data_IF_476161811333
#
_entry.id   IF_476161811333
#
_cell.length_a   1.000
_cell.length_b   1.000
_cell.length_c   1.000
_cell.angle_alpha   90.00
_cell.angle_beta   90.00
_cell.angle_gamma   90.00
#
_symmetry.space_group_name_H-M   'P 1'
#
loop_
_entity.id
_entity.type
_entity.pdbx_description
1 polymer ?
#
# COMPACT_ATOMS: atom_id res chain seq x y z
N UNK A 1 0.88 14.69 21.93
CA UNK A 1 1.37 15.44 20.63
C UNK A 1 0.40 15.54 19.55
N UNK A 2 0.32 16.77 19.05
CA UNK A 2 -1.10 17.23 18.80
C UNK A 2 -1.25 16.75 17.04
N UNK A 3 -2.76 16.16 17.60
CA UNK A 3 -3.30 15.02 16.34
C UNK A 3 -3.38 15.92 15.10
N UNK A 4 -3.09 15.50 13.95
CA UNK A 4 -3.47 15.16 12.61
C UNK A 4 -4.64 15.06 12.00
N UNK A 5 -5.37 14.26 12.18
CA UNK A 5 -6.84 13.62 11.95
C UNK A 5 -7.54 14.30 13.10
N UNK A 6 -9.01 14.57 12.77
CA UNK A 6 -9.66 15.18 13.79
C UNK A 6 -10.19 13.82 14.00
N UNK A 7 -11.11 13.69 15.23
CA UNK A 7 -11.56 13.24 16.44
C UNK A 7 -12.85 12.23 15.10
N UNK A 8 -13.36 13.32 14.30
CA UNK A 8 -14.23 12.54 13.34
C UNK A 8 -13.96 11.36 12.32
N UNK A 9 -12.62 11.94 11.83
CA UNK A 9 -11.82 11.30 10.95
C UNK A 9 -11.06 9.94 11.66
N UNK A 10 -10.75 9.82 12.75
CA UNK A 10 -10.35 8.76 13.64
C UNK A 10 -11.86 7.75 13.33
N UNK A 11 -12.61 8.56 14.05
CA UNK A 11 -13.69 7.76 14.05
C UNK A 11 -14.50 7.10 13.15
N UNK A 12 -14.27 7.90 11.69
CA UNK A 12 -14.57 7.23 10.63
C UNK A 12 -13.68 6.40 10.17
N UNK A 13 -12.39 6.58 10.52
CA UNK A 13 -11.62 5.22 10.39
C UNK A 13 -12.09 3.89 10.70
N UNK A 14 -11.86 4.00 12.02
CA UNK A 14 -12.45 3.08 13.30
C UNK A 14 -13.77 2.34 12.22
N UNK A 15 -14.66 3.10 12.28
CA UNK A 15 -16.05 2.46 11.54
C UNK A 15 -16.30 2.40 10.18
N UNK A 16 -15.73 2.63 9.18
CA UNK A 16 -15.48 2.38 7.51
C UNK A 16 -14.20 1.94 6.78
N UNK A 17 -12.93 1.94 7.69
CA UNK A 17 -11.67 1.32 7.39
C UNK A 17 -11.15 2.04 6.50
N UNK A 18 -11.24 3.21 6.03
CA UNK A 18 -10.90 4.21 5.51
C UNK A 18 -10.84 5.61 5.70
N UNK A 19 -9.76 6.91 5.31
CA UNK A 19 -9.71 8.55 5.45
C UNK A 19 -9.01 8.95 4.11
N UNK A 20 -9.95 9.69 3.46
CA UNK A 20 -9.13 10.92 2.59
C UNK A 20 -10.08 11.93 2.20
N UNK A 21 -9.82 12.59 1.29
CA UNK A 21 -8.32 13.01 0.74
C UNK A 21 -7.75 13.62 1.96
N UNK A 22 -6.71 13.43 1.82
CA UNK A 22 -5.63 14.19 2.81
C UNK A 22 -4.34 14.67 2.21
N UNK A 23 -3.84 15.56 2.39
CA UNK A 23 -2.71 16.54 1.73
C UNK A 23 -1.57 16.48 2.27
N UNK A 24 -0.40 15.65 1.78
CA UNK A 24 0.77 14.97 2.07
C UNK A 24 1.88 16.00 1.93
N UNK A 25 2.15 16.14 0.28
CA UNK A 25 2.51 17.24 -0.13
C UNK A 25 2.06 17.76 -1.29
N UNK A 26 3.13 18.81 -1.65
CA UNK A 26 2.09 19.91 -3.13
C UNK A 26 2.45 19.06 -4.39
N UNK A 27 1.67 19.50 -5.39
CA UNK A 27 1.08 19.09 -6.84
C UNK A 27 2.63 19.47 -7.31
N UNK A 28 3.59 20.30 -7.21
CA UNK A 28 4.78 20.35 -7.69
C UNK A 28 5.78 19.16 -7.45
N UNK A 29 5.79 18.54 -5.66
CA UNK A 29 6.35 17.70 -5.44
C UNK A 29 5.98 16.64 -5.68
N UNK A 30 4.99 16.05 -6.13
CA UNK A 30 4.49 15.31 -6.42
C UNK A 30 4.76 14.78 -8.03
N UNK A 31 4.88 16.21 -8.74
CA UNK A 31 5.54 16.27 -9.91
C UNK A 31 6.63 15.32 -10.32
N UNK A 32 7.41 15.90 -9.04
CA UNK A 32 8.94 15.21 -9.06
C UNK A 32 9.02 13.65 -8.92
N UNK A 33 8.10 13.01 -8.02
CA UNK A 33 7.91 11.63 -7.54
C UNK A 33 7.59 10.61 -8.76
N UNK A 34 6.48 11.67 -9.35
CA UNK A 34 6.39 11.54 -10.79
C UNK A 34 7.25 11.09 -12.29
N UNK A 35 7.93 11.80 -12.32
CA UNK A 35 9.42 12.19 -12.95
C UNK A 35 10.60 10.69 -12.17
N UNK A 36 10.39 10.79 -11.09
CA UNK A 36 11.20 9.76 -10.61
C UNK A 36 10.82 8.74 -11.07
N UNK A 37 9.53 7.75 -11.41
CA UNK A 37 9.06 6.63 -11.76
C UNK A 37 9.12 6.75 -13.10
N UNK A 38 9.25 7.40 -13.62
CA UNK A 38 9.55 7.93 -14.80
C UNK A 38 10.62 7.40 -15.76
N UNK A 39 11.39 8.12 -14.82
CA UNK A 39 13.05 7.62 -15.36
C UNK A 39 13.72 6.59 -14.34
N UNK A 40 12.75 5.78 -13.81
CA UNK A 40 13.32 4.59 -13.15
C UNK A 40 12.52 3.50 -14.56
N UNK A 41 11.45 3.81 -15.17
CA UNK A 41 11.24 3.20 -16.03
C UNK A 41 11.98 3.24 -16.90
N UNK A 42 12.34 4.30 -17.73
CA UNK A 42 13.45 4.60 -18.75
C UNK A 42 14.44 4.01 -18.31
N UNK A 43 15.39 3.98 -17.45
CA UNK A 43 16.63 2.45 -17.02
C UNK A 43 16.34 1.80 -16.63
N UNK A 44 15.22 0.69 -16.57
CA UNK A 44 14.74 -0.43 -16.57
C UNK A 44 14.38 -1.01 -17.78
N UNK A 45 13.55 -0.12 -18.48
CA UNK A 45 13.21 -0.20 -20.42
C UNK A 45 11.93 -1.53 -20.19
N UNK A 46 11.67 -1.45 -18.79
CA UNK A 46 10.04 -2.35 -18.81
C UNK A 46 9.20 -1.50 -18.15
N UNK A 47 8.21 -2.07 -18.01
CA UNK A 47 6.98 -1.66 -16.71
C UNK A 47 6.96 -1.74 -15.56
N UNK A 48 7.67 -0.24 -14.69
CA UNK A 48 7.83 -0.42 -13.17
C UNK A 48 6.99 -1.22 -12.49
N UNK A 49 5.95 -1.62 -12.50
CA UNK A 49 4.44 -2.40 -11.74
C UNK A 49 5.42 -3.15 -11.64
N UNK A 50 6.14 -4.66 -12.43
CA UNK A 50 6.87 -5.61 -12.55
C UNK A 50 8.05 -5.75 -11.19
N UNK A 51 8.53 -4.16 -10.89
CA UNK A 51 9.86 -4.71 -10.23
C UNK A 51 9.15 -4.01 -8.94
N UNK A 52 8.71 -3.04 -9.00
CA UNK A 52 8.23 -1.91 -7.59
C UNK A 52 7.04 -2.77 -7.21
N UNK A 53 7.19 -3.71 -6.57
CA UNK A 53 6.04 -5.10 -6.43
C UNK A 53 5.58 -4.83 -4.74
N UNK A 54 7.17 -4.99 -3.85
CA UNK A 54 7.19 -4.67 -2.23
C UNK A 54 8.31 -4.21 -2.06
N UNK A 55 8.19 -3.85 -0.82
CA UNK A 55 9.50 -3.07 -0.33
C UNK A 55 10.12 -1.83 -1.31
N UNK A 56 8.95 -1.14 -2.40
CA UNK A 56 9.26 -0.35 -3.37
C UNK A 56 9.94 0.74 -3.06
N UNK A 57 9.97 1.38 -1.70
CA UNK A 57 10.58 2.44 -0.71
C UNK A 57 11.78 2.13 -1.35
N UNK A 58 12.62 0.76 -1.13
CA UNK A 58 14.14 0.22 -1.18
C UNK A 58 15.07 1.07 -2.49
N UNK A 59 13.99 1.72 -3.56
CA UNK A 59 14.83 1.82 -4.89
C UNK A 59 15.32 3.10 -4.77
N UNK A 60 14.65 4.09 -4.22
CA UNK A 60 15.11 5.55 -3.71
C UNK A 60 15.34 5.92 -2.58
N UNK A 61 16.28 6.60 -2.08
CA UNK A 61 16.39 7.82 -0.84
C UNK A 61 15.04 8.00 -0.62
N UNK A 62 14.71 9.04 -1.63
CA UNK A 62 13.76 10.05 -2.04
C UNK A 62 12.11 8.89 -1.18
N UNK A 63 11.81 8.18 -1.57
CA UNK A 63 11.19 7.36 -1.03
C UNK A 63 10.63 6.91 0.20
N UNK A 64 12.03 6.55 0.47
CA UNK A 64 12.00 6.17 2.12
C UNK A 64 11.73 7.77 2.69
N UNK A 65 12.38 8.96 2.41
CA UNK A 65 12.08 10.20 2.64
C UNK A 65 10.56 10.86 2.76
N UNK A 66 9.65 9.93 1.77
CA UNK A 66 8.34 10.22 1.72
C UNK A 66 7.38 9.35 2.40
N UNK A 67 7.89 7.83 2.80
CA UNK A 67 7.41 7.21 4.03
C UNK A 67 7.51 7.42 5.17
N UNK A 68 8.85 9.10 5.39
CA UNK A 68 8.76 9.28 6.44
C UNK A 68 8.59 10.63 6.86
N UNK A 69 7.55 11.20 5.64
CA UNK A 69 6.95 12.72 5.62
C UNK A 69 5.74 13.12 6.70
N UNK A 70 6.26 14.12 7.33
CA UNK A 70 5.36 14.10 8.58
C UNK A 70 3.94 14.33 8.40
N UNK A 71 3.35 14.73 7.76
CA UNK A 71 1.77 14.56 7.18
C UNK A 71 1.31 13.09 7.21
N UNK A 72 2.23 12.68 6.59
CA UNK A 72 1.59 11.03 6.22
C UNK A 72 2.16 10.20 7.99
N UNK A 73 2.98 10.46 8.60
CA UNK A 73 3.36 9.64 9.76
C UNK A 73 2.07 10.39 10.54
N UNK A 74 1.88 11.21 10.83
CA UNK A 74 1.40 12.33 11.78
C UNK A 74 -0.25 11.78 11.88
N UNK A 75 -0.74 11.62 10.26
CA UNK A 75 -2.08 11.19 10.14
C UNK A 75 -1.97 9.45 10.92
N UNK A 76 -0.99 8.54 10.42
CA UNK A 76 -0.82 7.18 10.24
C UNK A 76 -0.87 7.30 12.06
N UNK A 77 -0.53 8.08 12.42
CA UNK A 77 0.24 7.78 14.26
C UNK A 77 -1.02 7.90 14.96
N UNK A 78 -2.03 8.91 14.70
CA UNK A 78 -3.86 9.42 15.06
C UNK A 78 -4.32 7.87 15.21
N UNK A 79 -3.86 6.83 14.24
CA UNK A 79 -4.70 5.95 13.97
C UNK A 79 -4.00 4.41 15.05
N UNK A 80 -2.48 4.23 14.71
CA UNK A 80 -1.56 3.14 14.83
C UNK A 80 -0.86 2.88 16.14
N UNK A 81 -0.50 4.72 16.36
CA UNK A 81 0.12 4.95 18.10
C UNK A 81 1.62 5.68 17.43
N UNK A 82 2.30 5.91 18.17
CA UNK A 82 3.79 6.89 17.93
C UNK A 82 5.01 6.01 17.27
N UNK A 83 4.79 4.46 17.64
CA UNK A 83 5.99 3.82 17.45
C UNK A 83 5.33 3.18 15.93
N UNK A 84 5.95 3.56 14.75
CA UNK A 84 5.94 2.97 13.07
C UNK A 84 6.95 2.71 12.62
N UNK A 85 6.61 1.00 11.97
CA UNK A 85 7.31 0.38 11.20
C UNK A 85 6.64 0.62 9.47
N UNK A 86 7.57 0.88 8.79
CA UNK A 86 7.12 0.63 7.10
C UNK A 86 7.42 -1.11 7.04
N UNK A 87 6.52 -1.88 6.86
CA UNK A 87 6.70 -3.05 6.41
C UNK A 87 6.95 -3.35 4.72
N UNK A 88 6.28 -2.72 4.29
CA UNK A 88 6.77 -2.14 2.54
C UNK A 88 6.09 -1.07 2.10
N UNK A 89 5.91 -1.43 0.62
CA UNK A 89 5.70 -0.55 -0.14
C UNK A 89 5.29 -0.49 -1.70
N UNK A 90 4.44 -0.33 -2.34
CA UNK A 90 4.22 -0.57 -4.10
C UNK A 90 3.78 0.45 -4.69
N UNK A 91 4.14 0.53 -6.34
CA UNK A 91 4.11 1.32 -6.85
C UNK A 91 2.60 0.67 -7.89
N UNK A 92 1.93 1.33 -7.94
CA UNK A 92 0.49 1.46 -8.57
C UNK A 92 0.54 2.42 -9.72
N UNK A 93 0.92 2.18 -11.34
CA UNK A 93 1.03 3.33 -12.75
C UNK A 93 -0.03 2.45 -13.81
N UNK A 94 -0.66 3.33 -13.87
CA UNK A 94 -1.73 2.76 -14.90
C UNK A 94 -1.79 3.90 -16.62
N UNK A 95 -1.01 3.50 -17.30
CA UNK A 95 -0.76 4.11 -18.36
C UNK A 95 -2.11 4.57 -19.10
N UNK A 96 -2.32 5.52 -19.72
CA UNK A 96 -3.79 6.24 -20.67
C UNK A 96 -4.29 4.97 -21.43
N UNK A 97 -5.34 4.78 -21.33
CA UNK A 97 -5.87 3.39 -21.57
C UNK A 97 -5.68 1.99 -21.51
N UNK A 98 -5.05 2.05 -20.28
CA UNK A 98 -4.50 1.02 -20.24
C UNK A 98 -5.44 -0.12 -19.17
N UNK A 99 -5.76 -1.33 -19.75
CA UNK A 99 -7.10 -2.09 -19.33
C UNK A 99 -6.31 -3.04 -17.71
N UNK A 100 -5.44 -2.51 -17.32
CA UNK A 100 -5.00 -3.31 -15.57
C UNK A 100 -5.78 -2.61 -15.10
N UNK A 101 -6.40 -3.64 -14.11
CA UNK A 101 -6.80 -3.64 -12.49
C UNK A 101 -6.48 -4.03 -11.61
N UNK A 102 -7.13 -3.15 -10.24
CA UNK A 102 -6.82 -4.42 -9.16
C UNK A 102 -8.01 -4.84 -8.95
N UNK A 103 -8.46 -6.63 -8.45
CA UNK A 103 -9.62 -6.71 -8.23
C UNK A 103 -10.38 -6.60 -6.81
N UNK A 104 -11.00 -6.56 -6.64
CA UNK A 104 -11.51 -6.69 -4.59
C UNK A 104 -10.81 -7.48 -4.10
N UNK A 105 -10.44 -7.16 -3.21
CA UNK A 105 -9.70 -7.92 -2.31
C UNK A 105 -8.81 -7.18 -0.98
N UNK A 106 -8.79 -7.87 0.16
CA UNK A 106 -8.17 -7.77 1.25
C UNK A 106 -6.61 -7.75 1.25
N UNK A 107 -5.76 -6.70 1.87
CA UNK A 107 -4.37 -7.24 1.38
C UNK A 107 -3.70 -8.08 3.00
N UNK A 108 -4.79 -7.95 4.27
CA UNK A 108 -4.53 -8.62 5.01
C UNK A 108 -4.39 -10.14 4.68
N UNK A 109 -5.16 -10.71 3.52
CA UNK A 109 -5.18 -11.94 3.34
C UNK A 109 -3.90 -12.37 2.31
N UNK A 110 -2.98 -11.57 1.95
CA UNK A 110 -1.46 -11.89 2.11
C UNK A 110 -0.46 -11.49 2.50
N UNK A 111 -0.40 -10.87 3.66
CA UNK A 111 0.23 -9.85 4.09
C UNK A 111 1.18 -10.42 5.23
N UNK A 112 0.07 -11.40 6.12
CA UNK A 112 0.40 -12.36 6.99
C UNK A 112 0.72 -11.68 8.09
N UNK A 113 0.23 -10.77 8.63
CA UNK A 113 0.47 -9.78 10.06
C UNK A 113 -0.77 -10.27 11.28
N UNK A 114 -0.16 -9.97 12.30
CA UNK A 114 -0.98 -10.50 13.83
C UNK A 114 -0.62 -9.92 14.88
N UNK A 115 -1.80 -8.72 15.53
CA UNK A 115 -2.79 -8.16 15.09
C UNK A 115 -2.99 -7.76 14.20
N UNK A 116 -4.06 -7.91 12.87
CA UNK A 116 -4.67 -6.58 12.11
C UNK A 116 -4.50 -5.17 12.65
N UNK A 117 -3.32 -4.72 12.36
CA UNK A 117 -2.87 -3.25 12.63
C UNK A 117 -2.43 -3.01 11.26
N UNK A 118 -2.30 -3.21 10.31
CA UNK A 118 -1.47 -2.64 9.47
C UNK A 118 -2.51 -1.47 8.45
N UNK A 119 -1.92 0.39 8.25
CA UNK A 119 -2.87 0.67 7.59
C UNK A 119 -1.63 1.21 6.43
N UNK A 120 -2.25 1.21 5.38
CA UNK A 120 -2.03 1.29 4.08
C UNK A 120 -2.00 2.58 3.65
N UNK A 121 -0.99 3.69 3.53
CA UNK A 121 -1.73 5.18 2.64
C UNK A 121 -1.28 5.10 1.29
N UNK A 122 -1.76 5.38 0.38
CA UNK A 122 -1.93 5.64 -0.79
C UNK A 122 -1.76 7.12 -1.52
N UNK A 123 -0.71 7.33 -1.47
CA UNK A 123 -0.10 8.60 -2.31
C UNK A 123 -0.37 8.59 -3.93
N UNK A 124 -1.32 9.93 -4.28
CA UNK A 124 -0.85 9.72 -5.61
C UNK A 124 0.32 10.81 -5.98
N UNK A 125 0.48 10.34 -7.28
CA UNK A 125 2.15 10.88 -7.86
C UNK A 125 1.17 12.23 -9.00
N UNK A 126 0.73 11.29 -9.14
CA UNK A 126 -0.88 11.75 -10.26
C UNK A 126 -2.16 11.87 -9.47
N UNK A 127 -3.12 12.93 -10.05
CA UNK A 127 -4.71 12.69 -9.63
C UNK A 127 -4.90 11.22 -10.28
N UNK A 128 -5.92 11.11 -9.46
CA UNK A 128 -6.73 9.53 -9.53
C UNK A 128 -8.39 10.24 -9.31
N UNK A 129 -8.98 9.86 -10.33
CA UNK A 129 -10.17 9.80 -9.82
C UNK A 129 -11.17 8.87 -11.09
N UNK A 130 -12.57 8.77 -10.96
CA UNK A 130 -13.48 7.74 -11.72
C UNK A 130 -13.03 7.39 -12.86
N UNK A 131 -12.37 7.95 -14.24
CA UNK A 131 -12.30 7.77 -14.89
C UNK A 131 -10.75 7.16 -15.22
N UNK A 132 -9.61 7.52 -14.51
CA UNK A 132 -8.95 6.41 -14.54
C UNK A 132 -8.13 5.77 -13.58
N UNK A 133 -9.47 5.50 -12.69
CA UNK A 133 -9.67 4.27 -12.28
C UNK A 133 -8.65 4.12 -10.70
N UNK A 134 -9.43 5.39 -10.02
CA UNK A 134 -8.92 5.53 -8.44
C UNK A 134 -9.32 4.37 -7.46
N UNK A 135 -8.72 4.17 -6.55
CA UNK A 135 -9.29 3.48 -4.96
C UNK A 135 -10.71 3.19 -5.01
N UNK A 136 -11.02 2.25 -4.74
CA UNK A 136 -12.56 1.97 -4.39
C UNK A 136 -12.52 1.41 -3.16
N UNK A 137 -13.36 1.14 -2.20
CA UNK A 137 -13.68 0.80 -0.41
C UNK A 137 -14.97 0.28 -0.85
N UNK A 138 -14.88 -1.11 0.09
CA UNK A 138 -16.46 -1.36 0.92
C UNK A 138 -16.36 -0.69 2.02
N UNK A 139 -17.31 0.52 2.23
CA UNK A 139 -17.19 0.55 4.06
C UNK A 139 -17.54 -0.08 5.09
N UNK A 140 -16.45 0.20 5.90
CA UNK A 140 -16.92 -1.09 6.96
C UNK A 140 -16.58 -2.56 7.00
N UNK A 141 -15.97 -2.85 5.76
CA UNK A 141 -15.60 -4.30 5.45
C UNK A 141 -14.83 -4.78 6.02
N UNK A 142 -13.99 -3.96 6.75
CA UNK A 142 -12.64 -4.33 7.71
C UNK A 142 -13.16 -4.89 9.53
N UNK A 143 -14.65 -4.93 9.27
CA UNK A 143 -14.45 -5.02 10.89
C UNK A 143 -15.04 -6.59 10.78
N UNK A 144 -15.13 -6.63 9.34
CA UNK A 144 -15.66 -8.53 9.41
C UNK A 144 -14.58 -9.67 9.41
N UNK A 145 -14.61 -10.78 9.59
CA UNK A 145 -13.72 -12.03 9.51
C UNK A 145 -13.18 -11.43 7.61
N UNK A 146 -11.72 -12.02 7.56
CA UNK A 146 -10.95 -12.29 6.48
C UNK A 146 -11.81 -12.90 5.32
N UNK A 147 -12.00 -13.00 4.46
CA UNK A 147 -12.43 -13.02 3.15
C UNK A 147 -11.60 -14.75 2.66
N UNK A 148 -12.47 -15.74 2.11
CA UNK A 148 -11.62 -16.34 1.06
C UNK A 148 -11.43 -15.46 -0.21
N UNK A 149 -10.15 -15.51 -0.61
CA UNK A 149 -10.11 -15.14 -2.09
C UNK A 149 -9.50 -16.24 -3.12
N UNK A 150 -10.52 -15.72 -4.24
CA UNK A 150 -9.73 -17.14 -5.22
C UNK A 150 -8.75 -16.39 -6.26
N UNK A 151 -7.81 -17.03 -6.32
CA UNK A 151 -6.40 -16.47 -7.13
C UNK A 151 -6.54 -16.78 -8.61
N UNK A 152 -6.50 -15.94 -9.48
CA UNK A 152 -7.17 -15.63 -10.93
C UNK A 152 -5.64 -15.92 -12.03
N UNK A 153 -4.99 -15.47 -11.33
CA UNK A 153 -3.59 -15.42 -12.13
C UNK A 153 -3.85 -14.08 -13.37
N UNK A 154 -4.94 -13.41 -13.61
CA UNK A 154 -5.43 -12.84 -14.63
C UNK A 154 -4.12 -11.89 -14.79
N UNK A 155 -3.43 -11.94 -16.48
CA UNK A 155 -2.34 -10.98 -17.16
C UNK A 155 -2.96 -8.97 -16.90
N UNK A 156 -3.95 -8.88 -17.26
CA UNK A 156 -4.42 -7.82 -16.38
C UNK A 156 -4.97 -7.47 -15.22
N UNK A 157 -4.57 -8.27 -13.37
CA UNK A 157 -4.53 -8.13 -12.50
C UNK A 157 -3.14 -7.56 -12.23
N UNK A 158 -2.97 -6.55 -11.08
CA UNK A 158 -1.96 -5.73 -11.08
C UNK A 158 -1.61 -6.71 -9.84
N UNK A 159 -2.79 -7.45 -9.40
CA UNK A 159 -2.04 -8.12 -7.84
C UNK A 159 -1.55 -9.80 -8.51
N UNK A 160 -0.38 -9.84 -7.60
CA UNK A 160 0.23 -10.85 -8.12
C UNK A 160 -0.19 -12.69 -8.18
N UNK A 161 -1.54 -12.91 -7.54
CA UNK A 161 -1.82 -14.31 -7.81
C UNK A 161 -3.23 -13.97 -8.21
N UNK A 162 -3.73 -12.64 -8.63
CA UNK A 162 -4.70 -12.01 -8.95
C UNK A 162 -6.02 -12.53 -7.96
N UNK A 163 -5.45 -12.28 -6.91
CA UNK A 163 -6.76 -12.36 -5.54
C UNK A 163 -7.49 -11.65 -5.60
N UNK A 164 -8.95 -12.32 -5.99
CA UNK A 164 -10.19 -11.56 -6.10
C UNK A 164 -11.17 -12.32 -5.39
N UNK A 165 -12.04 -11.37 -4.25
CA UNK A 165 -13.13 -11.31 -3.78
C UNK A 165 -14.50 -11.92 -4.87
N UNK A 166 -15.51 -12.61 -4.95
CA UNK A 166 -16.36 -13.16 -6.06
C UNK A 166 -17.53 -12.81 -5.54
N UNK A 167 -17.77 -12.48 -4.31
CA UNK A 167 -19.51 -11.86 -3.70
C UNK A 167 -19.35 -10.66 -3.39
N UNK A 168 -18.69 -9.62 -4.08
CA UNK A 168 -18.58 -8.19 -3.76
C UNK A 168 -20.31 -7.20 -4.70
N UNK A 169 -21.16 -6.73 -3.91
CA UNK A 169 -22.21 -5.92 -3.91
C UNK A 169 -21.33 -4.45 -4.80
N UNK A 170 -21.40 -4.36 -6.06
CA UNK A 170 -20.40 -3.14 -6.47
C UNK A 170 -21.39 -1.87 -5.86
N UNK A 171 -22.66 -1.90 -5.95
CA UNK A 171 -23.44 -0.79 -5.55
C UNK A 171 -23.11 -0.18 -4.05
N UNK A 172 -22.31 -0.97 -3.45
CA UNK A 172 -22.23 -0.26 -2.19
C UNK A 172 -20.30 0.10 -1.53
N UNK A 173 -20.18 0.14 -2.78
CA UNK A 173 -18.30 0.86 -3.39
C UNK A 173 -18.07 2.37 -3.09
N UNK A 174 -17.51 2.42 -2.97
CA UNK A 174 -17.18 3.93 -2.08
C UNK A 174 -15.89 4.57 -3.11
N UNK A 175 -15.51 5.35 -4.10
CA UNK A 175 -14.79 5.66 -4.70
C UNK A 175 -13.73 6.78 -3.83
N UNK A 176 -12.80 6.94 -3.88
CA UNK A 176 -11.20 7.44 -3.31
C UNK A 176 -10.98 8.71 -4.45
N UNK A 177 -11.20 9.43 -4.80
CA UNK A 177 -10.22 10.08 -5.54
C UNK A 177 -9.53 10.78 -5.02
N UNK A 178 -8.60 11.27 -5.19
CA UNK A 178 -7.56 11.98 -4.83
C UNK A 178 -6.56 12.90 -5.33
N UNK A 179 -6.14 13.89 -5.24
CA UNK A 179 -5.33 14.83 -6.05
C UNK A 179 -3.95 14.88 -6.18
N UNK A 180 -3.19 15.02 -7.02
CA UNK A 180 -1.62 14.85 -6.89
C UNK A 180 -1.16 15.71 -5.58
N UNK A 181 -0.60 14.80 -5.07
CA UNK A 181 0.37 14.71 -3.34
C UNK A 181 -0.46 14.65 -2.38
N UNK A 182 -2.15 14.99 -2.37
CA UNK A 182 -3.15 13.93 -1.31
C UNK A 182 -2.39 12.26 -1.20
N UNK A 183 -3.47 11.86 -0.25
CA UNK A 183 -3.39 10.70 -0.13
C UNK A 183 -4.52 10.61 0.76
N UNK A 184 -4.92 8.71 0.40
CA UNK A 184 -6.03 7.84 1.68
C UNK A 184 -5.07 7.37 2.35
N UNK A 185 -5.88 7.05 3.57
CA UNK A 185 -5.60 5.51 4.61
C UNK A 185 -6.28 4.90 4.40
N UNK A 186 -6.12 3.65 4.32
CA UNK A 186 -7.19 2.18 4.54
C UNK A 186 -6.63 1.30 5.56
N UNK A 187 -7.04 0.48 6.66
CA UNK A 187 -7.06 -0.46 7.00
C UNK A 187 -6.84 -1.77 5.65
N UNK A 188 -6.00 -2.79 6.26
CA UNK A 188 -5.58 -4.33 5.21
C UNK A 188 -6.47 -4.86 5.16
N UNK A 189 -7.50 -4.73 6.07
CA UNK A 189 -8.71 -5.68 6.15
C UNK A 189 -10.33 -4.51 5.15
N UNK A 190 -9.92 -3.54 4.90
CA UNK A 190 -10.63 -3.01 4.04
C UNK A 190 -10.84 -3.25 2.65
N UNK A 191 -11.94 -4.22 2.02
CA UNK A 191 -11.87 -4.80 1.18
C UNK A 191 -12.15 -3.54 -0.10
N UNK A 192 -11.30 -3.65 -1.25
CA UNK A 192 -10.59 -2.38 -1.97
C UNK A 192 -10.10 -3.23 -3.56
N UNK A 193 -10.37 -2.19 -4.39
CA UNK A 193 -10.23 -2.45 -5.76
C UNK A 193 -9.87 -0.89 -6.65
N UNK A 194 -9.11 -1.09 -7.58
CA UNK A 194 -9.18 -0.06 -8.51
C UNK A 194 -9.54 -0.69 -10.08
N UNK A 195 -10.62 0.05 -10.64
CA UNK A 195 -10.96 0.12 -12.12
C UNK A 195 -9.73 0.18 -13.29
N UNK A 196 -9.71 -0.34 -14.57
CA UNK A 196 -9.05 0.42 -15.30
C UNK A 196 -8.51 1.64 -15.73
N UNK A 197 -7.58 2.41 -16.14
CA UNK A 197 -7.46 3.82 -16.90
C UNK A 197 -8.12 3.86 -18.25
N UNK A 198 -9.20 4.66 -18.25
CA UNK A 198 -9.97 5.01 -19.44
C UNK A 198 -9.56 6.67 -19.97
N UNK A 199 -8.80 7.34 -19.34
CA UNK A 199 -8.50 8.56 -19.28
C UNK A 199 -7.30 8.30 -20.51
N UNK A 200 -6.71 9.82 -20.84
CA UNK A 200 -5.38 10.23 -21.60
C UNK A 200 -4.46 10.06 -20.81
N UNK A 201 -4.69 10.50 -19.46
CA UNK A 201 -3.32 10.67 -18.96
C UNK A 201 -2.71 9.28 -18.02
N UNK A 202 -1.83 9.60 -17.49
CA UNK A 202 -1.16 8.39 -16.42
C UNK A 202 -2.01 8.36 -15.29
N UNK A 203 -2.46 7.50 -14.56
CA UNK A 203 -2.32 7.30 -13.50
C UNK A 203 -1.38 6.71 -12.27
N UNK A 204 -0.58 7.77 -11.74
CA UNK A 204 0.56 6.92 -10.57
C UNK A 204 0.50 7.41 -9.10
N UNK A 205 0.19 6.21 -8.41
CA UNK A 205 0.54 6.51 -7.03
C UNK A 205 1.10 5.21 -6.52
N UNK A 206 1.74 5.40 -5.16
CA UNK A 206 2.51 4.80 -4.13
C UNK A 206 1.98 4.37 -3.10
N UNK A 207 1.50 2.85 -2.59
CA UNK A 207 1.10 2.84 -1.50
C UNK A 207 2.49 2.29 -0.42
N UNK A 208 2.07 2.87 0.68
CA UNK A 208 3.28 2.32 1.68
C UNK A 208 2.52 1.98 2.82
N UNK A 209 3.06 0.70 3.35
CA UNK A 209 2.36 -0.34 4.46
C UNK A 209 2.66 0.33 5.43
N UNK A 210 2.42 0.24 6.75
CA UNK A 210 2.61 0.80 8.21
C UNK A 210 2.31 -0.09 9.41
N UNK A 211 2.89 -0.40 10.21
CA UNK A 211 2.64 -1.42 11.28
C UNK A 211 3.38 -0.90 12.53
N UNK A 212 2.48 -0.58 13.58
CA UNK A 212 3.07 -0.73 15.04
C UNK A 212 4.23 -1.91 15.36
N UNK A 213 5.38 -1.43 15.88
CA UNK A 213 6.37 -2.79 16.04
C UNK A 213 5.09 -4.11 16.47
N UNK A 214 5.03 -4.10 17.47
CA UNK A 214 4.20 -4.72 18.14
C UNK A 214 3.38 -6.03 17.41
N UNK A 215 3.27 -5.56 15.94
CA UNK A 215 2.67 -6.64 15.05
C UNK A 215 3.68 -7.27 14.84
N UNK A 216 3.41 -9.01 14.88
CA UNK A 216 3.89 -9.98 14.06
C UNK A 216 4.02 -10.29 12.83
N UNK A 217 5.20 -10.95 12.03
CA UNK A 217 4.49 -12.08 10.91
C UNK A 217 3.94 -13.13 10.75
N UNK A 218 3.23 -13.68 10.73
CA UNK A 218 2.46 -14.81 10.74
C UNK A 218 3.28 -15.94 9.42
N UNK A 219 3.90 -15.12 8.90
CA UNK A 219 5.20 -16.16 7.70
C UNK A 219 6.91 -16.33 7.84
N UNK A 220 6.80 -15.68 9.35
CA UNK A 220 8.63 -16.20 9.71
C UNK A 220 9.13 -14.83 9.78
N UNK A 221 10.65 -14.48 10.24
CA UNK A 221 11.00 -13.91 10.14
C UNK A 221 11.46 -12.90 8.93
N UNK A 222 10.87 -11.61 9.06
CA UNK A 222 10.90 -10.63 8.13
C UNK A 222 11.09 -9.63 9.13
N UNK A 223 11.86 -8.24 7.26
CA UNK A 223 12.60 -7.20 7.84
C UNK A 223 11.19 -6.01 7.19
N UNK A 224 11.57 -4.64 8.31
CA UNK A 224 10.95 -3.41 7.83
C UNK A 224 11.71 -2.67 8.38
N UNK A 225 11.28 -1.94 7.98
CA UNK A 225 11.97 0.19 8.49
C UNK A 225 11.36 1.07 9.07
N UNK A 226 12.23 1.14 10.51
CA UNK A 226 11.46 1.66 11.65
C UNK A 226 11.60 3.19 10.96
N UNK A 227 10.30 4.25 10.82
CA UNK A 227 9.75 4.98 10.17
C UNK A 227 9.64 6.47 11.23
N UNK A 228 9.29 6.25 12.70
CA UNK A 228 8.75 6.70 13.98
C UNK A 228 9.25 6.21 15.41
N UNK A 229 9.65 7.09 16.27
CA UNK A 229 9.60 6.49 17.24
C UNK A 229 10.25 5.11 17.61
N UNK A 230 10.49 4.32 18.36
CA UNK A 230 11.00 3.42 18.88
C UNK A 230 10.52 1.60 18.77
N UNK A 231 11.32 1.13 17.96
CA UNK A 231 10.89 -0.45 17.75
C UNK A 231 11.16 -1.49 19.14
N UNK A 232 10.27 -1.57 20.16
CA UNK A 232 10.85 -2.38 21.43
C UNK A 232 10.75 -4.00 21.61
N UNK A 233 10.08 -4.12 20.11
CA UNK A 233 9.44 -5.57 20.32
C UNK A 233 10.73 -6.42 19.45
N UNK A 234 10.96 -5.64 18.63
CA UNK A 234 12.17 -6.89 18.10
C UNK A 234 11.60 -7.82 17.24
N UNK A 235 10.68 -7.42 17.00
CA UNK A 235 9.90 -8.56 16.01
C UNK A 235 10.14 -8.59 14.58
N UNK A 236 10.97 -7.60 14.04
CA UNK A 236 11.48 -7.50 12.64
C UNK A 236 12.79 -6.80 12.52
N UNK A 237 13.59 -7.20 11.51
CA UNK A 237 14.83 -7.45 11.01
C UNK A 237 14.87 -5.81 10.31
N UNK A 238 15.93 -4.52 10.86
CA UNK A 238 16.14 -3.82 10.02
C UNK A 238 16.40 -3.78 8.29
N UNK A 239 15.68 -3.01 7.72
CA UNK A 239 16.03 -3.11 6.21
C UNK A 239 17.57 -2.26 6.32
N UNK A 240 17.94 -2.86 4.90
CA UNK A 240 19.50 -2.21 4.35
C UNK A 240 18.77 -0.72 3.24
N UNK A 241 18.84 0.64 3.93
CA UNK A 241 18.49 1.45 3.49
C UNK A 241 19.23 2.39 2.29
N UNK A 242 18.75 2.64 1.26
CA UNK A 242 19.48 2.55 0.01
C UNK A 242 20.37 4.05 0.45
N UNK A 243 21.84 4.16 -0.12
CA UNK A 243 22.59 5.17 0.01
C UNK A 243 22.54 6.35 -0.90
N UNK A 244 21.97 5.58 -2.26
CA UNK A 244 21.73 6.56 -3.32
C UNK A 244 20.52 5.98 -3.98
N UNK A 245 20.55 6.57 -4.85
CA UNK A 245 19.07 6.01 -6.08
C UNK A 245 19.79 4.55 -6.54
N UNK A 246 18.55 3.51 -6.73
CA UNK A 246 19.01 2.64 -6.93
C UNK A 246 20.53 1.63 -6.52
N UNK A 247 20.43 1.79 -5.25
CA UNK A 247 21.99 1.50 -4.07
C UNK A 247 21.41 -0.25 -4.80
N UNK A 248 22.61 -1.05 -5.19
CA UNK A 248 22.78 -1.98 -5.59
C UNK A 248 22.11 -3.28 -4.53
N UNK A 249 22.61 -2.62 -2.75
CA UNK A 249 22.06 -3.54 -2.16
C UNK A 249 20.82 -3.28 -1.78
N UNK A 250 20.13 -2.06 -1.62
CA UNK A 250 19.05 -2.44 -1.53
C UNK A 250 18.13 -3.04 -2.81
N UNK A 251 18.35 -2.87 -3.55
CA UNK A 251 17.82 -3.29 -4.45
C UNK A 251 17.91 -4.60 -4.98
N UNK A 252 18.81 -5.49 -4.37
CA UNK A 252 18.70 -6.86 -4.22
C UNK A 252 17.68 -7.23 -3.00
N UNK A 253 17.84 -6.66 -1.90
CA UNK A 253 16.53 -6.99 -1.09
C UNK A 253 15.25 -6.30 -1.06
N UNK A 254 15.02 -5.50 -2.19
CA UNK A 254 13.69 -5.26 -2.78
C UNK A 254 13.62 -6.72 -3.64
N UNK A 255 14.59 -7.27 -4.92
CA UNK A 255 14.31 -8.47 -5.27
C UNK A 255 14.00 -9.36 -4.58
N UNK A 256 14.73 -9.78 -3.93
CA UNK A 256 14.71 -11.18 -2.57
C UNK A 256 13.28 -11.00 -1.95
N UNK A 257 12.90 -9.75 -1.32
CA UNK A 257 11.49 -10.02 -1.22
C UNK A 257 10.26 -10.00 -1.91
N UNK A 258 10.74 -9.71 -3.26
CA UNK A 258 9.45 -9.83 -4.37
C UNK A 258 9.46 -11.51 -4.59
N UNK A 259 10.78 -11.90 -4.80
CA UNK A 259 11.47 -13.99 -4.91
C UNK A 259 10.47 -14.69 -3.74
N UNK A 260 10.41 -13.88 -2.14
CA UNK A 260 9.74 -14.82 -1.45
C UNK A 260 8.12 -14.83 -1.19
N UNK A 261 7.54 -13.56 -1.74
CA UNK A 261 6.16 -12.71 -1.71
C UNK A 261 5.62 -14.14 -2.83
N UNK A 262 6.55 -13.84 -3.72
CA UNK A 262 6.20 -14.59 -5.14
C UNK A 262 5.93 -16.53 -5.58
N UNK A 263 6.35 -17.09 -4.88
CA UNK A 263 7.54 -18.38 -4.64
C UNK A 263 7.04 -18.62 -3.27
N UNK A 264 6.65 -17.78 -2.26
CA UNK A 264 6.29 -18.16 -1.12
C UNK A 264 4.78 -19.37 -0.81
N UNK A 265 4.50 -19.92 -0.20
CA UNK A 265 3.48 -20.44 -0.31
C UNK A 265 2.74 -19.79 1.32
N UNK A 266 2.35 -18.74 0.84
CA UNK A 266 1.69 -17.58 2.13
C UNK A 266 0.09 -17.96 1.61
N UNK A 267 -0.39 -18.83 2.86
CA UNK A 267 -1.60 -19.06 3.14
C UNK A 267 -2.31 -17.83 3.62
N UNK A 268 -3.46 -17.87 2.75
CA UNK A 268 -4.38 -16.42 2.91
C UNK A 268 -5.01 -16.39 4.84
N UNK A 269 -5.31 -15.55 5.00
CA UNK A 269 -5.34 -15.15 6.34
C UNK A 269 -6.81 -15.74 6.36
N UNK A 270 -7.97 -16.10 6.52
CA UNK A 270 -8.61 -16.72 6.47
C UNK A 270 -9.11 -18.36 6.35
N UNK A 271 -8.01 -19.04 5.81
CA UNK A 271 -7.05 -20.42 5.58
C UNK A 271 -6.60 -20.45 7.32
N UNK A 272 -5.89 -19.30 7.95
CA UNK A 272 -5.18 -19.47 8.96
C UNK A 272 -5.73 -19.21 9.91
N UNK A 273 -6.97 -18.69 10.34
CA UNK A 273 -8.02 -18.43 11.24
C UNK A 273 -8.81 -20.09 11.61
N UNK A 274 -8.61 -20.46 12.46
CA UNK A 274 -8.98 -21.94 13.43
C UNK A 274 -10.33 -21.20 13.57
N UNK A 275 -11.61 -22.03 13.46
CA UNK A 275 -12.82 -21.67 14.35
C UNK A 275 -12.37 -21.95 15.99
N UNK A 276 -12.11 -20.79 16.59
CA UNK A 276 -12.02 -21.36 18.26
C UNK A 276 -13.36 -21.84 18.71
#
# INVERSE_FOLDING_TARGET
MPRHLSDEQITHFREQGYVFPMRAISTEEAGQYRALIEAYESVIGEDPNRSLKIKAHLAYPALVELARHPRILDAVQDIIGPDILLFGASLFAKNAGNHSYVSWHQDSAYFGLTPHEEVTAWVGFTHSDTENGCLRVLPGSHLGPDRRHVETFSADNMLAKGQSLVDIEESQALEMPVGAGEFSLHHERTVHSSLPNRSTGRRIGFAFFYIPPHVQSTTGRRRATLVRGEDRYGYWDPETLPQHDLDPAAMNELRNAWGEYKDGEVKQAAETTQPG
#
